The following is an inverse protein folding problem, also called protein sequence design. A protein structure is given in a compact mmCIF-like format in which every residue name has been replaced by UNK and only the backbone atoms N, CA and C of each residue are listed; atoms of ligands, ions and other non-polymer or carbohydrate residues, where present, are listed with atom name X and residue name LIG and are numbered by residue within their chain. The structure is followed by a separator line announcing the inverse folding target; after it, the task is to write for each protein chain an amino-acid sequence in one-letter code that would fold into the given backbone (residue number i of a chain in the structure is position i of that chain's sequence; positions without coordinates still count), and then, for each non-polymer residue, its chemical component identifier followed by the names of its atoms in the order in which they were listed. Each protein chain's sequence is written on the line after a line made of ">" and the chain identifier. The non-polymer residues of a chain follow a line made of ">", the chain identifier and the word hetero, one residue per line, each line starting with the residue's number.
data_IF_269858080930
#
_entry.id   IF_269858080930
#
_cell.length_a   1.000
_cell.length_b   1.000
_cell.length_c   1.000
_cell.angle_alpha   90.00
_cell.angle_beta   90.00
_cell.angle_gamma   90.00
#
_symmetry.space_group_name_H-M   'P 1'
#
loop_
_entity.id
_entity.type
_entity.pdbx_description
1 polymer ?
#
# COMPACT_ATOMS: atom_id res chain seq x y z
N UNK A 1 48.90 -3.78 -18.68
CA UNK A 1 48.42 -3.45 -17.42
C UNK A 1 47.42 -3.55 -17.82
N UNK A 2 46.25 -4.02 -17.10
CA UNK A 2 45.01 -4.62 -17.64
C UNK A 2 44.10 -3.45 -16.45
N UNK A 3 43.30 -2.40 -16.53
CA UNK A 3 41.95 -1.96 -15.46
C UNK A 3 40.69 -2.72 -16.17
N UNK A 4 40.26 -4.39 -15.91
CA UNK A 4 38.93 -4.36 -16.03
C UNK A 4 38.73 -3.78 -15.01
N UNK A 5 37.63 -2.37 -15.66
CA UNK A 5 36.18 -2.29 -15.00
C UNK A 5 35.21 -3.23 -14.74
N UNK A 6 35.27 -3.93 -13.42
CA UNK A 6 34.08 -4.62 -13.00
C UNK A 6 32.97 -3.42 -13.04
N UNK A 7 32.20 -2.93 -13.98
CA UNK A 7 30.68 -2.77 -13.90
C UNK A 7 29.99 -4.27 -13.26
N UNK A 8 29.78 -3.63 -11.67
CA UNK A 8 28.56 -4.32 -11.19
C UNK A 8 27.33 -4.21 -11.31
N UNK A 9 26.94 -4.79 -12.65
CA UNK A 9 25.70 -4.71 -13.17
C UNK A 9 24.79 -5.40 -12.38
N UNK A 10 24.05 -3.95 -11.35
CA UNK A 10 23.07 -4.90 -10.09
C UNK A 10 21.80 -6.27 -10.48
N UNK A 11 21.70 -6.63 -9.77
CA UNK A 11 20.54 -7.82 -9.58
C UNK A 11 18.99 -7.18 -9.43
N UNK A 12 19.25 -5.89 -9.68
CA UNK A 12 18.07 -5.36 -9.51
C UNK A 12 17.06 -5.06 -10.51
N UNK A 13 17.89 -4.75 -11.51
CA UNK A 13 17.31 -4.68 -13.38
C UNK A 13 16.82 -5.70 -13.58
N UNK A 14 16.66 -7.03 -13.69
CA UNK A 14 16.51 -7.77 -13.65
C UNK A 14 15.39 -8.40 -12.97
N UNK A 15 15.12 -8.56 -11.42
CA UNK A 15 14.22 -8.77 -11.19
C UNK A 15 12.79 -8.14 -11.27
N UNK A 16 13.27 -6.46 -11.84
CA UNK A 16 12.14 -5.40 -12.39
C UNK A 16 11.45 -5.95 -13.86
N UNK A 17 12.02 -6.52 -14.79
CA UNK A 17 11.97 -7.15 -15.71
C UNK A 17 11.42 -8.53 -15.57
N UNK A 18 11.12 -8.91 -14.89
CA UNK A 18 10.70 -10.23 -14.68
C UNK A 18 9.26 -10.28 -14.08
N UNK A 19 9.41 -9.08 -12.92
CA UNK A 19 7.89 -8.63 -12.20
C UNK A 19 6.67 -8.37 -13.26
N UNK A 20 8.04 -6.95 -14.17
CA UNK A 20 7.09 -6.85 -15.54
C UNK A 20 6.99 -7.48 -16.47
N UNK A 21 7.45 -8.28 -17.08
CA UNK A 21 6.93 -9.93 -17.61
C UNK A 21 5.89 -10.64 -16.95
N UNK A 22 5.47 -11.11 -15.89
CA UNK A 22 4.67 -11.50 -15.13
C UNK A 22 3.48 -10.78 -14.92
N UNK A 23 3.32 -9.20 -14.86
CA UNK A 23 2.32 -8.35 -14.46
C UNK A 23 1.69 -8.32 -16.48
N UNK A 24 2.21 -8.47 -17.21
CA UNK A 24 2.40 -8.42 -18.80
C UNK A 24 1.03 -9.21 -18.84
N UNK A 25 1.65 -10.60 -18.44
CA UNK A 25 0.57 -11.78 -19.04
C UNK A 25 -1.05 -11.63 -18.04
N UNK A 26 -1.20 -11.02 -16.87
CA UNK A 26 -2.87 -11.52 -15.83
C UNK A 26 -3.18 -9.61 -15.89
N UNK A 27 -2.04 -8.79 -16.21
CA UNK A 27 -2.96 -7.16 -16.44
C UNK A 27 -1.84 -6.45 -17.66
N UNK A 28 -2.56 -6.53 -18.72
CA UNK A 28 -1.82 -6.55 -19.61
C UNK A 28 -1.96 -4.49 -19.69
N UNK A 29 -3.00 -4.07 -19.40
CA UNK A 29 -3.17 -3.02 -18.95
C UNK A 29 -1.98 -1.71 -18.36
N UNK A 30 -1.40 -2.59 -17.66
CA UNK A 30 -0.89 -2.23 -16.59
C UNK A 30 0.74 -1.56 -17.62
N UNK A 31 0.78 -0.42 -17.09
CA UNK A 31 2.39 -0.31 -18.18
C UNK A 31 3.16 0.32 -16.90
N UNK A 32 4.24 0.30 -16.72
CA UNK A 32 5.13 0.50 -16.22
C UNK A 32 6.00 1.40 -16.49
N UNK A 33 5.93 2.96 -15.73
CA UNK A 33 6.23 4.15 -16.57
C UNK A 33 8.03 4.43 -15.99
N UNK A 34 8.30 5.28 -16.13
CA UNK A 34 10.09 5.24 -15.41
C UNK A 34 9.49 6.51 -14.71
N UNK A 35 10.22 6.20 -13.46
CA UNK A 35 9.98 6.92 -12.30
C UNK A 35 11.57 7.17 -11.73
N UNK A 36 11.98 8.44 -11.95
CA UNK A 36 13.68 8.25 -11.97
C UNK A 36 14.04 8.86 -10.20
N UNK A 37 12.99 9.92 -9.62
CA UNK A 37 12.95 9.58 -8.31
C UNK A 37 12.14 8.66 -7.50
N UNK A 38 11.48 7.50 -8.02
CA UNK A 38 10.57 7.04 -6.92
C UNK A 38 9.06 7.27 -6.97
N UNK A 39 8.53 7.70 -6.35
CA UNK A 39 6.69 8.12 -6.32
C UNK A 39 6.19 7.74 -4.84
N UNK A 40 4.79 8.06 -5.03
CA UNK A 40 4.35 7.80 -3.80
C UNK A 40 2.74 7.79 -4.55
N UNK A 41 1.60 7.22 -3.66
CA UNK A 41 0.42 7.24 -4.26
C UNK A 41 -0.66 6.14 -2.76
N UNK A 42 -2.02 6.66 -3.46
CA UNK A 42 -2.83 5.07 -3.23
C UNK A 42 -3.33 4.39 -4.00
N UNK A 43 -3.09 3.22 -3.44
CA UNK A 43 -3.24 1.58 -4.32
C UNK A 43 -4.80 1.69 -5.14
N UNK A 44 -4.67 1.70 -6.44
CA UNK A 44 -5.95 1.62 -7.27
C UNK A 44 -6.31 0.03 -7.49
N UNK A 45 -5.28 -0.76 -7.51
CA UNK A 45 -6.12 -2.13 -7.68
C UNK A 45 -3.79 -2.87 -7.65
N UNK A 46 -4.03 -4.34 -6.80
CA UNK A 46 -2.83 -5.08 -6.34
C UNK A 46 -3.10 -6.76 -6.78
N UNK A 47 -2.00 -7.11 -6.92
CA UNK A 47 -1.33 -8.41 -7.37
C UNK A 47 -0.73 -9.09 -6.59
N UNK A 48 -0.68 -10.40 -6.18
CA UNK A 48 0.73 -11.38 -5.65
C UNK A 48 1.47 -11.92 -6.92
N UNK A 49 2.19 -12.35 -6.85
CA UNK A 49 3.23 -12.69 -8.00
C UNK A 49 4.28 -13.51 -7.55
N UNK A 50 4.40 -15.51 -7.36
CA UNK A 50 5.32 -15.76 -7.01
C UNK A 50 6.07 -16.56 -8.00
N UNK A 51 7.51 -15.91 -8.03
CA UNK A 51 8.53 -16.28 -8.92
C UNK A 51 9.48 -16.79 -8.20
N UNK A 52 10.46 -17.88 -8.52
CA UNK A 52 11.81 -18.54 -7.53
C UNK A 52 11.86 -18.52 -6.51
N UNK A 53 10.36 -19.00 -5.72
CA UNK A 53 10.40 -19.51 -4.33
C UNK A 53 10.26 -18.00 -3.24
N UNK A 54 10.06 -16.73 -4.08
CA UNK A 54 9.64 -15.26 -3.74
C UNK A 54 8.18 -15.78 -4.18
N UNK A 55 7.79 -14.29 -2.87
CA UNK A 55 6.31 -13.69 -3.11
C UNK A 55 6.47 -12.27 -3.71
N UNK A 56 6.02 -11.37 -4.34
CA UNK A 56 5.93 -10.03 -4.84
C UNK A 56 4.29 -9.25 -4.54
N UNK A 57 4.23 -8.79 -3.55
CA UNK A 57 3.20 -7.68 -3.90
C UNK A 57 3.25 -6.61 -4.73
N UNK A 58 2.64 -6.79 -5.91
CA UNK A 58 2.49 -5.80 -6.97
C UNK A 58 1.90 -5.01 -7.02
N UNK A 59 1.38 -3.44 -7.32
CA UNK A 59 0.46 -2.85 -6.42
C UNK A 59 0.92 -1.48 -8.35
N UNK A 60 -0.91 -0.88 -8.53
CA UNK A 60 -0.35 0.06 -8.78
C UNK A 60 -1.41 1.23 -8.32
N UNK A 61 -0.82 2.39 -8.56
CA UNK A 61 -1.18 3.76 -8.14
C UNK A 61 -2.63 4.47 -8.95
N UNK A 62 -3.23 4.94 -7.97
CA UNK A 62 -4.07 5.89 -8.55
C UNK A 62 -3.49 6.78 -9.36
N UNK A 63 -4.26 7.30 -10.51
CA UNK A 63 -3.93 8.49 -10.98
C UNK A 63 -2.84 8.49 -12.11
N UNK A 64 -2.03 7.93 -11.28
CA UNK A 64 -0.45 7.66 -11.47
C UNK A 64 -0.63 7.02 -12.91
N UNK A 65 -1.02 5.83 -12.40
CA UNK A 65 -1.07 4.18 -13.08
C UNK A 65 0.39 3.88 -12.81
N UNK A 66 0.88 4.46 -11.56
CA UNK A 66 2.66 3.90 -11.26
C UNK A 66 2.67 2.57 -10.75
N UNK A 67 3.79 2.11 -11.16
CA UNK A 67 3.64 0.32 -10.71
C UNK A 67 4.60 0.44 -9.73
N UNK A 68 4.53 -0.28 -8.63
CA UNK A 68 5.33 -0.64 -7.33
C UNK A 68 5.56 -1.96 -6.65
N UNK A 69 6.74 -2.24 -6.39
CA UNK A 69 6.53 -3.58 -5.53
C UNK A 69 7.30 -3.90 -4.43
N UNK A 70 6.65 -5.15 -3.59
CA UNK A 70 7.70 -5.43 -2.20
C UNK A 70 8.06 -6.84 -2.59
N UNK A 71 8.84 -7.54 -2.39
CA UNK A 71 9.34 -8.66 -1.52
C UNK A 71 8.46 -9.43 -0.38
N UNK A 72 7.92 -9.70 -0.51
CA UNK A 72 6.78 -10.63 1.29
C UNK A 72 7.02 -11.94 1.26
N UNK A 73 7.21 -12.08 2.93
CA UNK A 73 7.51 -13.34 3.35
C UNK A 73 5.98 -13.85 3.13
N UNK A 74 6.21 -15.58 3.70
CA UNK A 74 4.88 -16.42 3.99
C UNK A 74 3.93 -15.75 5.10
N UNK A 75 4.89 -15.48 6.07
CA UNK A 75 4.35 -14.86 7.40
C UNK A 75 3.74 -13.36 7.42
N UNK A 76 4.61 -12.46 6.22
CA UNK A 76 3.53 -11.29 5.91
C UNK A 76 2.44 -11.73 4.93
N UNK A 77 2.05 -12.23 4.28
CA UNK A 77 0.79 -12.72 4.37
C UNK A 77 0.04 -13.05 5.17
N UNK A 78 0.56 -14.18 6.13
CA UNK A 78 -0.43 -14.59 7.15
C UNK A 78 -0.85 -13.78 7.76
N UNK A 79 0.16 -12.43 8.21
CA UNK A 79 -0.57 -11.72 8.98
C UNK A 79 -1.35 -10.07 8.30
N UNK A 80 -0.40 -9.87 7.50
CA UNK A 80 -1.25 -8.51 6.61
C UNK A 80 -2.03 -8.99 5.36
N UNK A 81 -2.47 -10.06 4.72
CA UNK A 81 -3.38 -9.82 3.94
C UNK A 81 -4.60 -9.73 4.45
N UNK A 82 -5.27 -9.86 5.42
CA UNK A 82 -6.57 -9.44 6.04
C UNK A 82 -6.49 -7.83 6.05
N UNK A 83 -5.16 -7.28 5.90
CA UNK A 83 -5.31 -5.54 6.06
C UNK A 83 -5.26 -5.20 4.89
N UNK A 84 -4.68 -5.86 3.39
CA UNK A 84 -4.44 -5.47 2.72
C UNK A 84 -5.64 -5.58 1.84
N UNK A 85 -6.67 -6.50 2.12
CA UNK A 85 -7.71 -7.03 1.06
C UNK A 85 -8.93 -6.20 1.70
N UNK A 86 -8.78 -6.11 3.28
CA UNK A 86 -9.93 -5.64 4.07
C UNK A 86 -9.88 -3.37 3.96
N UNK A 87 -8.48 -3.31 4.16
CA UNK A 87 -8.19 -2.30 4.20
C UNK A 87 -8.91 -1.14 2.84
N UNK A 88 -9.84 -0.24 2.99
CA UNK A 88 -10.49 0.84 2.11
C UNK A 88 -9.30 1.72 1.21
N UNK A 89 -8.45 1.93 1.63
CA UNK A 89 -7.28 2.54 1.30
C UNK A 89 -5.95 2.10 1.80
N UNK A 90 -5.30 2.00 0.91
CA UNK A 90 -3.49 1.83 1.29
C UNK A 90 -2.66 2.76 0.62
N UNK A 91 -1.85 3.41 1.20
CA UNK A 91 -1.13 4.59 0.24
C UNK A 91 0.33 3.85 0.89
N UNK A 92 1.48 3.91 -0.25
CA UNK A 92 2.71 3.51 -0.56
C UNK A 92 3.62 4.47 -1.12
N UNK A 93 4.69 4.20 -0.69
CA UNK A 93 5.95 5.03 -1.31
C UNK A 93 6.80 4.46 -1.85
N UNK A 94 7.75 4.56 -3.02
CA UNK A 94 8.44 3.24 -3.61
C UNK A 94 9.92 4.16 -4.22
N UNK A 95 10.46 3.75 -4.37
CA UNK A 95 12.13 4.18 -4.82
C UNK A 95 12.07 4.37 -6.23
N UNK A 96 13.41 4.54 -6.93
CA UNK A 96 13.64 4.72 -8.49
C UNK A 96 13.56 3.57 -9.16
N UNK A 97 13.70 2.35 -8.23
CA UNK A 97 13.72 0.94 -8.49
C UNK A 97 12.06 0.35 -8.84
N UNK A 98 11.18 1.07 -8.53
CA UNK A 98 9.63 0.72 -8.19
C UNK A 98 9.67 -0.47 -6.68
N UNK A 99 10.87 -0.31 -5.62
CA UNK A 99 10.34 -1.09 -4.99
C UNK A 99 9.81 0.07 -3.61
N UNK A 100 8.75 -0.83 -3.08
CA UNK A 100 7.66 -0.13 -2.02
C UNK A 100 8.90 -0.16 -0.64
N UNK A 101 9.56 0.97 -0.29
CA UNK A 101 10.02 1.58 0.87
C UNK A 101 9.61 1.55 1.96
N UNK A 102 7.88 1.90 2.04
CA UNK A 102 6.67 2.50 2.89
C UNK A 102 5.35 1.99 2.40
N UNK A 103 4.53 1.47 3.24
CA UNK A 103 2.98 1.47 3.38
C UNK A 103 2.33 1.65 4.55
N UNK A 104 1.37 2.02 4.33
CA UNK A 104 0.39 2.92 5.26
C UNK A 104 -1.22 2.62 5.21
N UNK A 105 -1.36 2.24 5.80
CA UNK A 105 -3.48 1.84 5.58
C UNK A 105 -3.78 2.42 6.33
N UNK A 106 -5.01 3.18 6.02
CA UNK A 106 -6.05 4.02 6.39
C UNK A 106 -6.91 2.96 7.16
N UNK A 107 -7.44 3.13 8.37
CA UNK A 107 -8.50 2.51 8.64
C UNK A 107 -9.57 3.54 9.54
N UNK A 108 -10.73 3.55 8.70
CA UNK A 108 -11.70 4.15 9.56
C UNK A 108 -12.25 3.75 10.68
N UNK A 109 -11.70 4.79 11.93
CA UNK A 109 -12.65 4.54 13.04
C UNK A 109 -13.60 5.43 13.68
N UNK A 110 -14.62 4.37 13.67
CA UNK A 110 -16.02 5.23 14.12
C UNK A 110 -16.05 5.36 15.39
N UNK A 111 -15.67 6.63 15.68
CA UNK A 111 -15.80 7.56 16.78
C UNK A 111 -17.33 6.97 17.91
N UNK A 112 -17.71 6.34 19.03
CA UNK A 112 -18.16 5.79 19.45
C UNK A 112 -19.86 7.27 19.42
N UNK A 113 -21.07 7.56 19.36
CA UNK A 113 -21.26 8.76 19.67
C UNK A 113 -21.32 8.44 20.66
N UNK A 114 -21.04 9.74 21.41
CA UNK A 114 -21.13 10.30 22.78
C UNK A 114 -22.73 9.99 23.40
N UNK A 115 -22.46 8.86 24.17
CA UNK A 115 -23.53 8.30 25.18
C UNK A 115 -24.11 9.87 25.41
N UNK A 116 -25.15 10.30 25.04
CA UNK A 116 -25.60 11.83 25.37
C UNK A 116 -25.94 11.29 26.92
N UNK A 117 -25.55 12.00 28.17
CA UNK A 117 -26.11 12.01 29.53
C UNK A 117 -27.67 11.94 29.45
N UNK A 118 -28.18 10.69 29.60
CA UNK A 118 -29.61 11.02 29.79
C UNK A 118 -29.48 11.26 31.22
N UNK A 119 -29.49 12.57 31.89
CA UNK A 119 -30.37 12.93 32.69
C UNK A 119 -30.89 14.59 32.52
N UNK A 120 -31.96 14.90 32.51
CA UNK A 120 -32.99 16.21 32.98
C UNK A 120 -34.18 15.75 33.48
N UNK A 121 -33.98 16.31 34.76
CA UNK A 121 -35.85 15.47 34.87
C UNK A 121 -36.62 16.92 34.40
N UNK A 122 -37.73 17.07 34.52
CA UNK A 122 -38.39 18.11 34.29
C UNK A 122 -38.19 19.40 35.35
N UNK A 123 -37.91 20.78 34.81
CA UNK A 123 -37.81 21.61 35.77
C UNK A 123 -39.36 22.11 36.34
N UNK A 124 -39.67 21.62 37.19
CA UNK A 124 -40.91 21.85 38.23
C UNK A 124 -40.48 23.59 38.53
N UNK A 125 -40.88 24.30 38.15
CA UNK A 125 -40.78 25.52 38.47
C UNK A 125 -42.20 25.71 39.64
N UNK A 126 -41.29 25.38 41.10
CA UNK A 126 -42.57 25.72 41.90
C UNK A 126 -42.29 27.30 41.83
N UNK A 127 -43.64 28.24 41.86
CA UNK A 127 -43.27 29.61 42.31
C UNK A 127 -43.29 28.71 44.03
N UNK A 128 -42.66 30.06 44.75
CA UNK A 128 -42.95 30.54 45.94
C UNK A 128 -42.58 32.06 46.00
N UNK A 129 -44.35 32.59 46.40
CA UNK A 129 -43.98 34.03 46.70
C UNK A 129 -43.55 34.47 48.08
N UNK A 130 -42.16 35.41 47.80
CA UNK A 130 -42.27 36.26 48.94
C UNK A 130 -42.26 37.74 48.55
#
# INVERSE_FOLDING_TARGET
>A
MDDQMHQGHEPEDELLVEIKGCVKQCKPKWVFCHCPQGGQGLIEDSIFVVRRHKIFWVVQLCKTGAIAFKEVSPQFMDIFSEIIVGSPRIFVEFDRCHRITEWITLQDKECCPDKVPHNKPPVNFYQADF
#
